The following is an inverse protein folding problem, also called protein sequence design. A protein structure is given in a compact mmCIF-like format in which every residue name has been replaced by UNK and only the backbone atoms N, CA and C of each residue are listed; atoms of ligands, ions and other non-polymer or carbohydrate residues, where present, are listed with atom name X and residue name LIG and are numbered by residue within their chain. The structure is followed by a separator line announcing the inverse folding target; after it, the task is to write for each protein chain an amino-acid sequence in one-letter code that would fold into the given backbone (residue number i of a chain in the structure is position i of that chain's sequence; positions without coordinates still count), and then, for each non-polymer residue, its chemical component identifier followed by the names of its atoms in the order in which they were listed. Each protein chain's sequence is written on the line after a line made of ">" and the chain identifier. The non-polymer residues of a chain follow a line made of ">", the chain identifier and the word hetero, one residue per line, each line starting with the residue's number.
data_IF_182201657089
#
_entry.id   IF_182201657089
#
_cell.length_a   1.000
_cell.length_b   1.000
_cell.length_c   1.000
_cell.angle_alpha   90.00
_cell.angle_beta   90.00
_cell.angle_gamma   90.00
#
_symmetry.space_group_name_H-M   'P 1'
#
loop_
_entity.id
_entity.type
_entity.pdbx_description
1 polymer ?
#
# COMPACT_ATOMS: atom_id res chain seq x y z
N UNK A 1 2.38 -15.92 2.99
CA UNK A 1 1.41 -14.87 3.47
C UNK A 1 1.73 -13.92 4.28
N UNK A 2 2.19 -14.77 4.94
CA UNK A 2 2.94 -13.79 6.80
C UNK A 2 4.13 -13.02 6.48
N UNK A 3 4.77 -13.47 5.44
CA UNK A 3 5.88 -12.45 5.40
C UNK A 3 5.78 -11.38 4.09
N UNK A 4 4.70 -11.74 3.07
CA UNK A 4 4.09 -10.54 2.74
C UNK A 4 3.64 -10.14 3.67
N UNK A 5 2.83 -10.07 3.94
CA UNK A 5 1.51 -9.07 5.70
C UNK A 5 2.73 -8.51 6.41
N UNK A 6 3.65 -8.86 6.55
CA UNK A 6 4.74 -8.04 7.86
C UNK A 6 5.16 -7.17 6.63
N UNK A 7 5.77 -7.36 5.45
CA UNK A 7 6.66 -6.43 4.31
C UNK A 7 5.43 -5.29 4.22
N UNK A 8 4.27 -5.29 4.02
CA UNK A 8 3.23 -4.33 3.19
C UNK A 8 2.78 -3.76 4.51
N UNK A 9 2.64 -4.19 5.89
CA UNK A 9 2.09 -3.91 6.85
C UNK A 9 3.25 -2.83 7.78
N UNK A 10 4.53 -3.07 7.81
CA UNK A 10 5.77 -2.17 8.05
C UNK A 10 6.26 -0.88 6.81
N UNK A 11 5.24 -1.40 5.71
CA UNK A 11 5.80 -0.65 4.83
C UNK A 11 4.73 0.85 4.97
N UNK A 12 3.36 0.26 4.70
CA UNK A 12 1.92 0.72 4.97
C UNK A 12 2.14 1.90 5.89
N UNK A 13 3.50 1.31 7.42
CA UNK A 13 3.31 2.12 8.94
C UNK A 13 4.31 3.64 8.30
N UNK A 14 5.63 2.81 7.97
CA UNK A 14 6.55 3.73 7.35
C UNK A 14 6.07 4.91 6.44
N UNK A 15 5.13 4.66 5.84
CA UNK A 15 4.44 5.61 4.75
C UNK A 15 3.80 6.32 5.50
N UNK A 16 3.07 6.18 6.13
CA UNK A 16 2.22 6.75 7.45
C UNK A 16 2.93 7.82 7.92
N UNK A 17 4.11 7.09 8.85
CA UNK A 17 5.05 7.74 10.16
C UNK A 17 5.58 9.24 9.42
N UNK A 18 6.33 8.83 8.14
CA UNK A 18 7.11 9.90 7.25
C UNK A 18 5.45 10.80 6.58
N UNK A 19 4.59 10.61 6.28
CA UNK A 19 4.00 11.56 5.66
C UNK A 19 3.41 12.00 7.26
N UNK A 20 2.00 11.47 7.63
CA UNK A 20 1.08 12.73 8.28
C UNK A 20 1.55 12.78 9.66
N UNK A 21 2.32 11.54 9.98
CA UNK A 21 2.40 11.51 11.66
C UNK A 21 4.46 12.94 11.71
N UNK A 22 4.81 12.91 10.32
CA UNK A 22 6.03 13.78 10.30
C UNK A 22 5.34 15.62 10.00
N UNK A 23 4.32 15.44 9.26
CA UNK A 23 3.67 16.80 8.62
C UNK A 23 2.72 17.55 10.47
N UNK A 24 2.58 16.54 10.95
CA UNK A 24 1.76 16.99 12.38
C UNK A 24 2.60 17.49 12.93
N UNK A 25 3.52 16.85 13.05
CA UNK A 25 4.72 17.13 13.98
C UNK A 25 5.40 18.44 13.69
N UNK A 26 5.52 18.87 12.49
CA UNK A 26 6.47 20.17 11.82
C UNK A 26 5.36 20.98 11.93
N UNK A 27 3.75 21.06 12.13
CA UNK A 27 2.67 21.87 12.09
C UNK A 27 2.54 22.47 13.77
N UNK A 28 3.21 21.38 14.41
CA UNK A 28 2.82 21.52 16.00
C UNK A 28 4.42 22.20 16.74
N UNK A 29 4.96 22.27 16.07
CA UNK A 29 6.48 23.27 15.96
C UNK A 29 5.89 24.68 16.26
N UNK A 30 6.61 25.22 17.54
CA UNK A 30 6.20 26.86 17.78
C UNK A 30 7.41 27.74 16.30
N UNK A 31 6.69 27.74 15.15
CA UNK A 31 7.30 28.42 13.97
C UNK A 31 7.34 30.02 14.63
N UNK A 32 6.69 30.08 15.35
CA UNK A 32 6.98 32.05 15.59
C UNK A 32 8.34 32.36 16.69
N UNK A 33 9.09 31.15 17.32
CA UNK A 33 9.98 30.92 17.93
C UNK A 33 11.37 31.03 16.86
N UNK A 34 10.92 30.62 15.52
CA UNK A 34 12.04 30.54 15.01
C UNK A 34 12.31 31.41 13.79
N UNK A 35 13.39 31.44 13.11
CA UNK A 35 13.73 32.69 12.03
C UNK A 35 12.91 32.08 10.36
N UNK A 36 12.51 33.24 10.08
CA UNK A 36 12.05 33.21 8.62
C UNK A 36 12.17 32.55 7.58
N UNK A 37 13.61 32.11 7.69
CA UNK A 37 14.12 31.82 6.75
C UNK A 37 13.79 29.95 6.85
N UNK A 38 13.88 29.58 8.02
CA UNK A 38 13.55 27.91 8.64
C UNK A 38 11.77 27.75 8.33
N UNK A 39 10.89 28.84 8.70
CA UNK A 39 9.57 28.84 7.99
C UNK A 39 9.32 28.57 7.25
N UNK A 40 10.17 29.07 6.10
CA UNK A 40 9.66 28.91 4.64
C UNK A 40 10.26 27.38 4.55
N UNK A 41 11.48 27.05 4.82
CA UNK A 41 12.04 25.84 4.70
C UNK A 41 10.81 24.82 4.90
N UNK A 42 10.18 24.51 6.06
CA UNK A 42 9.13 23.86 6.85
C UNK A 42 8.03 24.14 5.60
N UNK A 43 7.40 25.12 5.08
CA UNK A 43 6.18 25.29 4.28
C UNK A 43 6.50 24.44 3.16
N UNK A 44 7.77 24.25 2.45
CA UNK A 44 8.16 24.48 1.04
C UNK A 44 8.05 22.77 1.29
N UNK A 45 8.65 22.13 2.41
CA UNK A 45 8.55 21.19 2.58
C UNK A 45 7.45 20.25 2.72
N UNK A 46 6.24 20.89 3.42
CA UNK A 46 5.15 20.45 3.81
C UNK A 46 4.42 20.40 2.43
N UNK A 47 4.56 21.40 1.42
CA UNK A 47 3.95 21.71 -0.29
C UNK A 47 4.71 20.20 -1.25
N UNK A 48 6.21 19.91 -0.33
CA UNK A 48 6.28 18.71 -1.19
C UNK A 48 5.64 17.52 -0.87
N UNK A 49 6.30 17.14 0.30
CA UNK A 49 5.55 16.17 1.05
C UNK A 49 4.19 16.27 0.84
N UNK A 50 3.45 16.89 0.56
CA UNK A 50 1.72 16.51 -0.11
C UNK A 50 1.82 16.33 -1.68
N UNK A 51 2.56 17.31 -2.42
CA UNK A 51 2.31 17.18 -4.06
C UNK A 51 2.87 15.57 -4.08
N UNK A 52 4.35 15.00 -3.37
CA UNK A 52 4.95 13.80 -3.48
C UNK A 52 4.72 13.10 -2.25
N UNK A 53 3.73 12.74 -1.74
CA UNK A 53 3.13 11.48 -0.55
C UNK A 53 4.29 10.42 -0.60
N UNK A 54 4.99 9.78 0.82
CA UNK A 54 6.21 9.32 0.79
C UNK A 54 5.41 7.42 0.55
N UNK A 55 5.35 6.99 -0.95
CA UNK A 55 5.06 5.99 -0.97
C UNK A 55 6.10 4.94 -1.38
N UNK A 56 6.11 3.77 -0.86
CA UNK A 56 6.99 2.80 -0.77
C UNK A 56 6.58 1.80 -1.88
N UNK A 57 7.64 1.80 -2.75
CA UNK A 57 6.87 0.80 -3.83
C UNK A 57 8.06 -0.24 -4.37
N UNK A 58 7.97 -1.04 -5.11
CA UNK A 58 8.97 -2.11 -5.74
C UNK A 58 9.48 -1.38 -7.26
N UNK A 59 10.10 -0.41 -7.56
CA UNK A 59 10.86 -0.11 -8.17
C UNK A 59 9.94 0.40 -9.52
N UNK A 60 8.22 0.89 -9.10
CA UNK A 60 7.74 1.08 -9.82
C UNK A 60 6.75 0.25 -10.12
N UNK A 61 7.06 -1.32 -9.35
CA UNK A 61 6.09 -2.34 -10.02
C UNK A 61 4.96 -2.66 -9.45
N UNK A 62 5.26 -2.35 -7.66
CA UNK A 62 4.09 -2.52 -7.13
C UNK A 62 4.33 -0.99 -5.71
N UNK A 63 3.11 -0.56 -5.34
CA UNK A 63 3.30 0.11 -4.15
C UNK A 63 2.88 -1.21 -2.75
N UNK A 64 3.95 -1.19 -2.18
CA UNK A 64 4.22 -2.08 -1.05
C UNK A 64 3.26 -1.27 0.15
N UNK A 65 1.88 -1.54 -0.25
CA UNK A 65 0.81 -1.14 0.73
C UNK A 65 -0.38 -2.68 1.11
N UNK A 66 -1.14 -2.24 2.29
CA UNK A 66 -1.83 -3.21 3.02
C UNK A 66 -2.83 -3.58 1.40
N UNK A 67 -3.41 -2.65 0.85
CA UNK A 67 -4.15 -3.34 -0.88
C UNK A 67 -3.26 -4.37 -1.35
N UNK A 68 -1.89 -4.17 -1.45
CA UNK A 68 -1.38 -5.23 -2.47
C UNK A 68 -1.92 -6.71 -1.77
N UNK A 69 -1.81 -7.07 -0.41
CA UNK A 69 -2.18 -8.32 0.30
C UNK A 69 -4.06 -8.59 -0.24
N UNK A 70 -4.47 -7.78 -0.31
CA UNK A 70 -6.14 -8.07 -0.17
C UNK A 70 -6.33 -8.36 -1.55
N UNK A 71 -5.20 -7.98 -3.08
CA UNK A 71 -5.64 -7.95 -4.14
C UNK A 71 -4.81 -9.37 -4.18
N UNK A 72 -3.46 -9.73 -3.63
CA UNK A 72 -3.32 -11.23 -3.55
C UNK A 72 -3.88 -11.98 -3.54
N UNK A 73 -4.62 -12.44 -2.30
CA UNK A 73 -5.55 -13.59 -1.84
C UNK A 73 -7.44 -13.04 -2.76
N UNK A 74 -7.49 -12.04 -3.15
CA UNK A 74 -8.46 -11.80 -4.21
C UNK A 74 -8.16 -12.62 -4.95
N UNK A 75 -7.20 -12.42 -6.14
CA UNK A 75 -6.86 -13.17 -7.08
C UNK A 75 -6.65 -14.38 -6.67
N UNK A 76 -6.18 -15.14 -6.20
CA UNK A 76 -6.06 -16.61 -5.32
C UNK A 76 -7.54 -16.96 -5.16
N UNK A 77 -8.08 -16.49 -4.58
CA UNK A 77 -9.52 -17.08 -4.72
C UNK A 77 -10.14 -17.44 -5.97
N UNK A 78 -9.88 -16.30 -6.64
CA UNK A 78 -10.94 -15.92 -8.22
C UNK A 78 -10.14 -17.08 -8.80
N UNK A 79 -8.68 -17.42 -8.57
CA UNK A 79 -8.61 -18.33 -9.49
C UNK A 79 -8.50 -19.49 -9.15
N UNK A 80 -8.80 -20.20 -7.88
CA UNK A 80 -9.21 -21.10 -7.43
C UNK A 80 -10.37 -21.73 -7.66
N UNK A 81 -11.55 -20.47 -7.59
CA UNK A 81 -12.98 -20.74 -8.27
C UNK A 81 -13.03 -20.91 -9.23
N UNK A 82 -12.30 -20.28 -10.53
CA UNK A 82 -11.85 -20.74 -11.76
C UNK A 82 -11.37 -22.54 -12.13
N UNK A 83 -10.38 -22.49 -11.63
CA UNK A 83 -10.14 -23.78 -11.41
C UNK A 83 -11.29 -25.10 -10.74
N UNK A 84 -11.72 -24.95 -10.13
CA UNK A 84 -12.80 -25.63 -9.59
C UNK A 84 -14.00 -25.61 -10.36
N UNK A 85 -14.64 -24.39 -11.37
CA UNK A 85 -15.36 -24.11 -12.53
C UNK A 85 -14.71 -25.29 -13.68
N UNK A 86 -13.59 -25.18 -13.98
CA UNK A 86 -12.88 -26.26 -14.63
C UNK A 86 -13.46 -27.71 -14.93
N UNK A 87 -12.85 -28.08 -13.22
CA UNK A 87 -12.89 -29.70 -13.06
C UNK A 87 -14.12 -30.13 -12.82
N UNK A 88 -15.22 -29.26 -12.33
CA UNK A 88 -16.78 -29.65 -12.59
C UNK A 88 -17.17 -29.82 -13.82
N UNK A 89 -16.61 -28.86 -14.54
CA UNK A 89 -16.94 -28.77 -15.87
C UNK A 89 -16.36 -30.33 -16.97
N UNK A 90 -15.59 -30.88 -16.65
CA UNK A 90 -15.05 -31.80 -16.89
C UNK A 90 -15.22 -33.69 -16.32
N UNK A 91 -15.43 -33.24 -15.14
CA UNK A 91 -16.81 -34.04 -14.18
C UNK A 91 -17.84 -34.49 -15.04
N UNK A 92 -18.31 -33.45 -15.08
CA UNK A 92 -19.80 -33.64 -15.91
C UNK A 92 -19.60 -34.37 -17.49
N UNK A 93 -18.44 -33.48 -18.27
CA UNK A 93 -18.57 -34.36 -19.26
C UNK A 93 -18.49 -35.65 -19.20
N UNK A 94 -17.44 -36.27 -18.46
CA UNK A 94 -16.92 -37.16 -18.17
C UNK A 94 -18.29 -38.41 -17.95
N UNK A 95 -18.96 -37.89 -17.00
CA UNK A 95 -20.39 -38.71 -16.19
C UNK A 95 -21.03 -38.71 -17.66
N UNK A 96 -21.36 -38.19 -18.94
CA UNK A 96 -22.19 -38.16 -19.62
C UNK A 96 -22.15 -38.74 -21.32
N UNK A 97 -20.37 -39.13 -20.46
CA UNK A 97 -19.97 -40.15 -22.02
C UNK A 97 -19.59 -41.52 -21.65
N UNK A 98 -20.44 -41.83 -20.20
CA UNK A 98 -20.26 -43.10 -20.07
C UNK A 98 -22.19 -43.94 -20.06
#
# INVERSE_FOLDING_TARGET
>A
MTLLYIICNEAHYASEKVGLEFQTKLLNINLTAVDTATQKEVDMLLVAINKNPPIMNLDGYANINRELITTNISFMATYLVVLLQFKITEQRRANLNV
#
